data_IF_651163219444
#
_entry.id   IF_651163219444
#
_cell.length_a   1.000
_cell.length_b   1.000
_cell.length_c   1.000
_cell.angle_alpha   90.00
_cell.angle_beta   90.00
_cell.angle_gamma   90.00
#
_symmetry.space_group_name_H-M   'P 1'
#
loop_
_entity.id
_entity.type
_entity.pdbx_description
1 polymer ?
#
# COMPACT_ATOMS: atom_id res chain seq x y z
N UNK A 1 27.33 1.15 4.04
CA UNK A 1 27.21 2.57 4.36
C UNK A 1 26.33 3.82 3.34
N UNK A 2 25.56 4.69 4.03
CA UNK A 2 24.47 5.38 3.31
C UNK A 2 25.11 5.89 2.13
N UNK A 3 24.25 5.78 1.23
CA UNK A 3 25.06 6.30 -0.10
C UNK A 3 24.40 8.13 -0.81
N UNK A 4 23.54 8.42 0.86
CA UNK A 4 22.98 9.47 -0.02
C UNK A 4 23.17 10.91 0.92
N UNK A 5 23.23 11.89 0.04
CA UNK A 5 23.51 13.39 0.67
C UNK A 5 22.35 13.85 1.05
N UNK A 6 22.90 13.97 2.49
CA UNK A 6 21.99 14.85 3.43
C UNK A 6 21.25 16.01 2.30
N UNK A 7 20.10 16.97 2.97
CA UNK A 7 19.75 17.49 3.18
C UNK A 7 19.86 18.79 3.05
N UNK A 8 20.15 19.86 2.44
CA UNK A 8 21.16 21.46 3.14
C UNK A 8 20.31 21.96 4.24
N UNK A 9 19.34 21.96 4.69
CA UNK A 9 17.91 22.54 5.92
C UNK A 9 17.02 21.39 6.02
N UNK A 10 16.44 21.79 7.37
CA UNK A 10 15.56 20.75 8.45
C UNK A 10 14.86 21.47 9.00
N UNK A 11 13.52 20.95 9.19
CA UNK A 11 12.78 21.44 10.28
C UNK A 11 11.93 20.73 10.76
N UNK A 12 11.07 20.96 12.46
CA UNK A 12 10.63 19.99 13.16
C UNK A 12 9.30 19.77 12.05
N UNK A 13 8.76 18.42 12.12
CA UNK A 13 7.49 18.19 11.53
C UNK A 13 6.55 18.24 11.92
N UNK A 14 6.59 18.73 13.38
CA UNK A 14 5.04 18.60 14.52
C UNK A 14 4.78 17.58 14.95
N UNK A 15 5.31 16.39 14.46
CA UNK A 15 5.18 14.71 14.94
C UNK A 15 6.16 14.53 15.73
N UNK A 16 5.79 14.09 16.99
CA UNK A 16 7.08 13.49 18.11
C UNK A 16 7.94 12.28 17.42
N UNK A 17 7.33 11.35 16.88
CA UNK A 17 7.62 10.27 16.69
C UNK A 17 8.36 10.21 15.12
N UNK A 18 8.64 11.27 14.34
CA UNK A 18 9.01 11.93 13.40
C UNK A 18 10.21 12.12 13.63
N UNK A 19 10.29 13.36 14.44
CA UNK A 19 10.98 14.57 14.16
C UNK A 19 11.45 15.49 13.52
N UNK A 20 12.86 15.61 12.82
CA UNK A 20 12.96 16.53 11.63
C UNK A 20 12.85 16.34 10.51
N UNK A 21 12.01 16.69 9.78
CA UNK A 21 12.11 17.01 7.79
C UNK A 21 13.04 17.77 7.46
N UNK A 22 13.39 17.60 6.24
CA UNK A 22 13.72 18.18 5.18
C UNK A 22 12.71 19.42 5.48
N UNK A 23 13.60 20.33 4.90
CA UNK A 23 12.69 22.24 5.39
C UNK A 23 11.75 22.40 3.83
N UNK A 24 12.02 21.91 3.01
CA UNK A 24 10.71 21.84 1.19
C UNK A 24 9.92 21.08 1.34
N UNK A 25 10.11 19.82 2.52
CA UNK A 25 8.92 19.15 2.70
C UNK A 25 7.67 19.49 3.06
N UNK A 26 6.37 18.64 2.51
CA UNK A 26 5.00 19.72 3.68
C UNK A 26 4.59 18.38 4.71
N UNK A 27 4.51 18.51 5.26
CA UNK A 27 3.20 17.52 6.51
C UNK A 27 2.25 17.33 6.44
N UNK A 28 1.29 16.50 5.49
CA UNK A 28 -0.03 16.17 5.10
C UNK A 28 -0.44 14.75 5.55
N UNK A 29 -1.92 14.89 6.06
CA UNK A 29 -2.61 13.21 6.37
C UNK A 29 -2.84 12.57 5.31
N UNK A 30 -2.82 11.24 5.67
CA UNK A 30 -2.90 10.66 4.10
C UNK A 30 -3.97 10.94 3.31
N UNK A 31 -5.22 11.15 4.29
CA UNK A 31 -6.59 11.46 3.62
C UNK A 31 -6.70 12.57 2.73
N UNK A 32 -5.55 13.60 2.97
CA UNK A 32 -5.57 14.27 1.91
C UNK A 32 -4.43 14.27 0.90
N UNK A 33 -4.02 13.03 0.82
CA UNK A 33 -2.87 12.50 -0.01
C UNK A 33 -3.29 11.65 -1.01
N UNK A 34 -4.07 10.77 -0.85
CA UNK A 34 -4.71 9.20 -1.48
C UNK A 34 -6.29 9.56 -1.70
N UNK A 35 -6.85 9.13 -2.37
CA UNK A 35 -8.36 8.83 -2.33
C UNK A 35 -8.75 7.43 -1.90
N UNK A 36 -9.19 7.13 -0.61
CA UNK A 36 -10.00 5.83 -0.29
C UNK A 36 -10.86 5.44 -1.39
N UNK A 37 -10.04 3.89 -1.87
CA UNK A 37 -11.32 2.83 -2.47
C UNK A 37 -11.79 1.54 -2.05
N UNK A 38 -12.81 1.62 -1.89
CA UNK A 38 -13.94 1.09 -1.29
C UNK A 38 -14.42 -0.10 -1.81
N UNK A 39 -13.87 -0.38 -3.26
CA UNK A 39 -15.20 -1.09 -4.32
C UNK A 39 -14.90 -2.56 -3.76
N UNK A 40 -15.76 -2.87 -3.61
CA UNK A 40 -16.04 -4.54 -3.34
C UNK A 40 -17.32 -5.18 -4.30
N UNK A 41 -17.24 -6.46 -4.12
CA UNK A 41 -17.99 -7.29 -5.05
C UNK A 41 -17.97 -8.69 -4.81
N UNK A 42 -19.15 -9.01 -5.20
CA UNK A 42 -19.13 -10.75 -5.04
C UNK A 42 -19.02 -11.47 -6.30
N UNK A 43 -19.04 -10.95 -7.40
CA UNK A 43 -19.14 -11.48 -9.04
C UNK A 43 -17.85 -10.90 -9.54
N UNK A 44 -16.48 -11.24 -9.19
CA UNK A 44 -15.89 -11.08 -10.11
C UNK A 44 -16.22 -12.01 -10.99
N UNK A 45 -15.18 -11.63 -12.39
CA UNK A 45 -15.28 -12.32 -13.33
C UNK A 45 -14.58 -13.43 -13.14
N UNK A 46 -14.69 -14.36 -14.22
CA UNK A 46 -13.96 -15.59 -14.23
C UNK A 46 -12.61 -14.82 -15.33
N UNK A 47 -11.71 -15.13 -14.53
CA UNK A 47 -9.86 -14.81 -15.01
C UNK A 47 -9.19 -13.32 -14.42
N UNK A 48 -10.14 -12.70 -13.78
CA UNK A 48 -9.53 -11.92 -12.97
C UNK A 48 -8.66 -12.51 -12.05
N UNK A 49 -7.75 -11.84 -11.77
CA UNK A 49 -6.46 -13.09 -11.03
C UNK A 49 -6.75 -12.33 -9.41
N UNK A 50 -6.79 -13.25 -8.53
CA UNK A 50 -7.10 -12.67 -6.92
C UNK A 50 -5.78 -12.90 -6.36
N UNK A 51 -5.53 -11.58 -5.66
CA UNK A 51 -4.44 -12.03 -5.11
C UNK A 51 -4.79 -11.85 -2.98
N UNK A 52 -4.22 -13.17 -2.82
CA UNK A 52 -4.62 -13.09 -1.21
C UNK A 52 -3.18 -12.43 -0.46
N UNK A 53 -3.09 -12.20 0.77
CA UNK A 53 -2.02 -11.40 1.67
C UNK A 53 -0.49 -12.31 1.29
N UNK A 54 -1.10 -13.88 1.59
CA UNK A 54 -0.71 -15.15 1.05
C UNK A 54 0.32 -14.51 -0.15
N UNK A 55 0.15 -14.12 -1.39
CA UNK A 55 1.02 -13.88 -2.12
C UNK A 55 1.90 -12.05 -2.53
N UNK A 56 1.81 -12.03 -1.18
CA UNK A 56 2.82 -10.86 -0.86
C UNK A 56 3.60 -11.05 0.09
N UNK A 57 5.18 -10.85 -0.28
CA UNK A 57 6.13 -11.48 0.20
C UNK A 57 6.06 -9.84 1.96
N UNK A 58 6.43 -10.55 3.02
CA UNK A 58 6.61 -9.73 3.71
C UNK A 58 7.65 -8.63 3.44
N UNK A 59 7.72 -7.61 4.17
CA UNK A 59 8.79 -6.33 4.08
C UNK A 59 8.85 -5.87 2.53
N UNK A 60 9.15 -6.54 1.49
CA UNK A 60 9.40 -6.18 0.34
C UNK A 60 8.04 -5.78 -0.16
N UNK A 61 7.18 -6.17 0.22
CA UNK A 61 5.61 -5.70 -0.51
C UNK A 61 5.44 -5.86 -1.82
N UNK A 62 6.28 -7.33 -2.24
CA UNK A 62 6.01 -7.35 -4.03
C UNK A 62 5.18 -8.75 -3.95
N UNK A 63 4.55 -8.36 -5.35
CA UNK A 63 3.36 -9.75 -5.19
C UNK A 63 4.74 -11.03 -6.04
N UNK A 64 4.45 -12.04 -5.15
CA UNK A 64 4.95 -13.21 -5.15
C UNK A 64 3.62 -14.49 -4.90
N UNK A 65 3.20 -14.88 -6.30
CA UNK A 65 1.94 -15.53 -6.60
C UNK A 65 2.34 -17.04 -5.67
N UNK A 66 1.48 -17.62 -5.19
CA UNK A 66 1.81 -18.65 -4.51
C UNK A 66 1.21 -20.08 -5.40
N UNK A 67 1.25 -19.73 -6.30
CA UNK A 67 1.13 -20.74 -7.79
C UNK A 67 -0.30 -21.57 -7.77
N UNK A 68 -1.17 -20.57 -7.50
CA UNK A 68 -2.77 -20.65 -7.12
C UNK A 68 -2.94 -21.31 -6.00
N UNK A 69 -2.93 -21.29 -5.42
CA UNK A 69 -3.50 -22.00 -3.70
C UNK A 69 -4.51 -20.34 -3.60
N UNK A 70 -4.54 -19.17 -3.83
CA UNK A 70 -5.18 -18.24 -3.38
C UNK A 70 -6.36 -18.59 -4.39
N UNK A 71 -7.61 -18.65 -3.25
CA UNK A 71 -8.83 -19.50 -4.14
C UNK A 71 -9.92 -18.09 -3.64
N UNK A 72 -10.45 -17.54 -4.67
CA UNK A 72 -11.87 -17.24 -4.10
C UNK A 72 -12.61 -18.30 -3.18
N UNK A 73 -13.70 -18.15 -2.27
CA UNK A 73 -14.94 -18.51 -1.87
C UNK A 73 -15.98 -18.07 -2.48
N UNK A 74 -17.16 -19.06 -3.42
CA UNK A 74 -17.74 -18.45 -4.00
C UNK A 74 -18.84 -17.46 -3.59
N UNK A 75 -19.08 -17.24 -2.28
CA UNK A 75 -19.35 -16.23 -1.06
C UNK A 75 -18.76 -15.05 -0.96
N UNK A 76 -17.85 -15.19 -1.02
CA UNK A 76 -16.49 -13.68 -0.57
C UNK A 76 -16.94 -12.51 -1.22
N UNK A 77 -16.80 -11.90 -0.44
CA UNK A 77 -16.90 -10.24 -0.78
C UNK A 77 -15.40 -9.60 -0.69
N UNK A 78 -14.75 -9.65 -2.26
CA UNK A 78 -13.60 -9.29 -2.86
C UNK A 78 -13.07 -7.88 -2.48
N UNK A 79 -12.15 -7.18 -2.41
CA UNK A 79 -11.92 -5.81 -2.98
C UNK A 79 -11.40 -5.73 -4.45
N UNK A 80 -11.93 -4.89 -4.75
CA UNK A 80 -11.18 -4.41 -6.45
C UNK A 80 -10.24 -3.59 -6.52
N UNK A 81 -8.94 -3.69 -6.91
CA UNK A 81 -8.01 -2.90 -7.07
C UNK A 81 -7.63 -2.69 -8.50
N UNK A 82 -6.54 -1.85 -9.03
CA UNK A 82 -6.23 -1.60 -10.40
C UNK A 82 -4.70 -1.47 -10.20
N UNK A 83 -3.97 -1.29 -11.39
CA UNK A 83 -2.97 -1.05 -11.40
C UNK A 83 -2.62 0.58 -10.85
N UNK A 84 -1.44 0.51 -10.39
CA UNK A 84 -1.15 2.22 -9.52
C UNK A 84 -1.90 2.44 -8.00
N UNK A 85 -3.03 1.12 -7.74
CA UNK A 85 -3.57 1.19 -5.89
C UNK A 85 -2.57 0.62 -4.84
N UNK A 86 -2.49 1.53 -3.90
CA UNK A 86 -1.68 0.90 -2.77
C UNK A 86 -2.56 -0.37 -2.02
N UNK A 87 -1.79 -1.45 -1.93
CA UNK A 87 -2.84 -2.32 -0.98
C UNK A 87 -2.14 -2.25 0.34
N UNK A 88 -2.70 -2.09 1.35
CA UNK A 88 -2.50 -2.03 2.48
C UNK A 88 -3.25 -3.16 3.45
N UNK A 89 -2.72 -4.23 4.08
CA UNK A 89 -3.13 -5.27 5.03
C UNK A 89 -2.98 -4.35 6.29
N UNK A 90 -3.93 -4.87 7.40
CA UNK A 90 -3.82 -4.49 8.42
C UNK A 90 -3.25 -5.98 9.38
#
# INVERSE_FOLDING_TARGET
>A
MSHYKRYPAYKDSGVEWIGEVPEHWETLRIKRAATLRNDRRNDAPDGWTYIGLEDVEPESGRYAPTKGASRQSEDSMVGVFRAGDVLYGK
#
